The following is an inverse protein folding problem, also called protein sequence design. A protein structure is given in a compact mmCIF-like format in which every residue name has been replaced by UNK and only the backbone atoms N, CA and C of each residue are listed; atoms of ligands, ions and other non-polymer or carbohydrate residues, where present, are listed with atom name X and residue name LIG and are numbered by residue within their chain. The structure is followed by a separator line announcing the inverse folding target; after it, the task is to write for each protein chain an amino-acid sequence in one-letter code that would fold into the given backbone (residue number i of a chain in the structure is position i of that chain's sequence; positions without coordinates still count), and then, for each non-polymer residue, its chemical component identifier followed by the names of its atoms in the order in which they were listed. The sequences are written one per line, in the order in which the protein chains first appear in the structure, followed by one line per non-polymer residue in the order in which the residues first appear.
data_IF_389153486850
#
_entry.id   IF_389153486850
#
_cell.length_a   1.000
_cell.length_b   1.000
_cell.length_c   1.000
_cell.angle_alpha   90.00
_cell.angle_beta   90.00
_cell.angle_gamma   90.00
#
_symmetry.space_group_name_H-M   'P 1'
#
loop_
_entity.id
_entity.type
_entity.pdbx_description
1 polymer ?
#
# COMPACT_ATOMS: atom_id res chain seq x y z
N UNK A 1 -26.22 31.64 27.15
CA UNK A 1 -24.46 31.17 27.64
C UNK A 1 -23.86 30.16 26.50
N UNK A 2 -24.44 30.44 24.99
CA UNK A 2 -24.23 29.47 23.88
C UNK A 2 -23.74 30.31 23.11
N UNK A 3 -22.53 30.62 23.12
CA UNK A 3 -22.42 31.66 21.59
C UNK A 3 -21.17 31.81 21.38
N UNK A 4 -19.62 31.83 23.27
CA UNK A 4 -18.82 31.64 23.26
C UNK A 4 -17.89 30.63 23.20
N UNK A 5 -18.66 29.52 22.52
CA UNK A 5 -17.45 28.19 22.54
C UNK A 5 -17.15 27.98 20.83
N UNK A 6 -17.84 28.40 19.82
CA UNK A 6 -17.67 28.42 18.68
C UNK A 6 -16.38 29.30 17.86
N UNK A 7 -16.12 30.29 18.71
CA UNK A 7 -15.15 31.12 18.27
C UNK A 7 -13.29 30.44 18.66
N UNK A 8 -13.07 29.96 19.43
CA UNK A 8 -12.42 29.06 20.36
C UNK A 8 -11.38 28.17 19.32
N UNK A 9 -12.53 27.06 18.80
CA UNK A 9 -11.83 26.07 18.28
C UNK A 9 -11.50 26.56 16.38
N UNK A 10 -12.24 27.47 15.95
CA UNK A 10 -11.64 28.01 14.99
C UNK A 10 -10.41 28.55 14.88
N UNK A 11 -9.70 29.31 16.21
CA UNK A 11 -8.44 29.94 15.72
C UNK A 11 -7.17 29.11 16.31
N UNK A 12 -7.51 28.17 16.69
CA UNK A 12 -6.40 26.84 16.94
C UNK A 12 -6.34 26.24 15.73
N UNK A 13 -7.08 26.15 14.38
CA UNK A 13 -6.27 25.63 13.44
C UNK A 13 -5.53 26.93 12.15
N UNK A 14 -5.54 27.63 12.27
CA UNK A 14 -4.48 28.59 11.82
C UNK A 14 -3.35 28.70 12.26
N UNK A 15 -2.82 28.53 13.43
CA UNK A 15 -1.36 29.07 14.14
C UNK A 15 -0.56 27.70 13.96
N UNK A 16 -0.96 26.39 13.20
CA UNK A 16 -0.55 25.36 13.14
C UNK A 16 0.09 25.23 11.66
N UNK A 17 0.31 26.29 10.81
CA UNK A 17 0.91 25.65 9.08
C UNK A 17 2.66 26.75 9.34
N UNK A 18 3.25 26.90 10.24
CA UNK A 18 4.32 27.31 10.18
C UNK A 18 5.71 26.31 10.86
N UNK A 19 5.20 25.06 11.21
CA UNK A 19 6.06 24.30 12.33
C UNK A 19 6.70 23.45 11.34
N UNK A 20 6.03 22.62 9.75
CA UNK A 20 5.92 21.51 8.85
C UNK A 20 7.22 21.99 8.11
N UNK A 21 8.26 22.83 8.09
CA UNK A 21 9.19 22.87 7.18
C UNK A 21 10.53 22.22 7.82
N UNK A 22 10.60 21.41 8.91
CA UNK A 22 11.78 20.97 9.14
C UNK A 22 11.53 19.34 9.49
N UNK A 23 10.81 18.81 9.50
CA UNK A 23 9.93 17.46 9.54
C UNK A 23 10.16 16.66 8.30
N UNK A 24 11.02 17.56 7.03
CA UNK A 24 11.15 16.61 5.64
C UNK A 24 12.02 15.53 5.58
N UNK A 25 13.08 15.62 6.57
CA UNK A 25 14.23 15.15 6.59
C UNK A 25 14.55 13.80 7.27
N UNK A 26 13.41 13.11 7.65
CA UNK A 26 13.54 11.82 8.53
C UNK A 26 12.94 10.49 7.50
N UNK A 27 11.81 10.97 6.52
CA UNK A 27 11.08 9.65 6.41
C UNK A 27 12.27 9.69 4.80
N UNK A 28 13.07 8.54 4.30
CA UNK A 28 13.77 8.08 3.55
C UNK A 28 15.18 8.30 3.03
N UNK A 29 15.58 8.24 4.28
CA UNK A 29 17.17 7.37 4.34
C UNK A 29 17.76 6.35 3.99
N UNK A 30 17.65 5.86 2.41
CA UNK A 30 18.17 5.00 1.87
C UNK A 30 19.48 4.68 2.08
N UNK A 31 19.86 3.63 2.92
CA UNK A 31 21.08 3.23 3.36
C UNK A 31 21.68 2.00 2.53
N UNK A 32 22.59 2.23 1.39
CA UNK A 32 22.84 1.44 0.46
C UNK A 32 24.26 0.94 0.79
N UNK A 33 24.24 -0.43 0.73
CA UNK A 33 25.78 -0.77 1.56
C UNK A 33 26.25 -2.00 0.37
N UNK A 34 27.72 -1.53 -0.55
CA UNK A 34 27.59 -2.90 -1.12
C UNK A 34 29.31 -2.97 -1.57
N UNK A 35 29.81 -3.79 -2.25
CA UNK A 35 31.17 -3.85 -3.24
C UNK A 35 31.75 -2.32 -3.79
N UNK A 36 32.43 -1.82 -3.00
CA UNK A 36 33.16 -0.10 -3.19
C UNK A 36 33.21 -0.62 -4.61
N UNK A 37 32.57 0.27 -5.57
CA UNK A 37 33.40 1.13 -6.68
C UNK A 37 33.85 2.03 -6.16
N UNK A 38 34.44 3.16 -6.68
CA UNK A 38 34.17 4.60 -6.22
C UNK A 38 33.05 5.19 -7.07
N UNK A 39 32.74 6.01 -6.20
CA UNK A 39 31.26 6.94 -6.79
C UNK A 39 31.69 8.00 -7.23
N UNK A 40 31.98 8.07 -8.26
CA UNK A 40 32.67 9.25 -9.62
C UNK A 40 31.80 8.93 -10.19
N UNK A 41 30.66 8.54 -11.06
CA UNK A 41 29.89 8.93 -11.83
C UNK A 41 28.42 9.07 -11.96
N UNK A 42 27.63 10.26 -12.64
CA UNK A 42 26.43 10.11 -12.30
C UNK A 42 26.06 9.54 -13.05
N UNK A 43 25.39 8.67 -13.15
CA UNK A 43 24.19 7.92 -13.74
C UNK A 43 23.84 8.28 -15.28
N UNK A 44 24.44 7.13 -15.95
CA UNK A 44 24.59 7.52 -17.44
C UNK A 44 23.10 8.09 -17.91
N UNK A 45 23.22 8.92 -18.92
CA UNK A 45 21.80 9.74 -19.34
C UNK A 45 20.78 8.19 -19.71
N UNK A 46 19.81 8.12 -19.16
CA UNK A 46 19.26 6.53 -19.76
C UNK A 46 19.03 5.72 -18.32
N UNK A 47 19.79 5.63 -17.35
CA UNK A 47 19.05 4.86 -16.26
C UNK A 47 17.81 5.96 -15.53
N UNK A 48 17.19 5.30 -15.34
CA UNK A 48 16.02 6.02 -14.63
C UNK A 48 14.69 5.45 -15.14
N UNK A 49 13.31 5.73 -14.45
CA UNK A 49 11.88 6.15 -14.56
C UNK A 49 11.82 7.47 -14.41
N UNK A 50 11.43 8.11 -15.60
CA UNK A 50 10.93 9.19 -16.05
C UNK A 50 9.90 9.54 -14.89
N UNK A 51 10.24 10.87 -14.48
CA UNK A 51 9.23 11.76 -13.32
C UNK A 51 9.25 11.05 -11.99
N UNK A 52 10.44 10.27 -11.89
CA UNK A 52 10.81 9.77 -10.77
C UNK A 52 12.41 9.92 -10.27
N UNK A 53 12.64 10.12 -8.65
CA UNK A 53 14.44 10.11 -8.40
C UNK A 53 13.93 9.61 -6.80
N UNK A 54 15.45 8.50 -6.89
CA UNK A 54 15.28 7.87 -6.13
C UNK A 54 15.44 8.40 -4.38
N UNK A 55 16.22 9.67 -4.66
CA UNK A 55 16.19 10.61 -3.35
C UNK A 55 15.41 11.44 -3.28
N UNK A 56 14.17 11.29 -3.54
CA UNK A 56 13.21 11.79 -3.69
C UNK A 56 11.48 11.01 -2.94
N UNK A 57 11.42 10.82 -1.61
CA UNK A 57 10.54 9.88 -1.11
C UNK A 57 9.15 10.61 -1.67
N UNK A 58 7.99 9.65 -1.97
CA UNK A 58 6.26 9.99 -2.09
C UNK A 58 5.92 10.60 -1.00
N UNK A 59 5.13 11.97 -1.74
CA UNK A 59 4.47 12.77 -0.47
C UNK A 59 3.05 12.06 0.06
N UNK A 60 2.89 13.05 1.08
CA UNK A 60 2.36 12.86 2.15
C UNK A 60 0.35 13.43 1.33
N UNK A 61 -0.20 11.98 1.30
CA UNK A 61 -2.12 11.77 0.94
C UNK A 61 -2.64 12.37 1.96
N UNK A 62 -3.37 13.93 1.85
CA UNK A 62 -4.47 14.23 3.03
C UNK A 62 -4.78 13.82 2.92
N UNK A 63 -5.93 13.16 1.71
CA UNK A 63 -7.40 12.48 1.20
C UNK A 63 -7.29 10.67 2.04
N UNK A 64 -5.89 10.09 2.44
CA UNK A 64 -5.91 8.78 3.40
C UNK A 64 -6.38 9.12 4.65
N UNK A 65 -7.19 9.93 5.61
CA UNK A 65 -7.46 10.49 6.01
C UNK A 65 -8.94 11.02 6.18
N UNK A 66 -9.09 11.47 4.96
CA UNK A 66 -10.96 10.85 4.78
C UNK A 66 -10.99 10.29 4.02
N UNK A 67 -10.91 9.33 3.87
CA UNK A 67 -11.26 8.29 3.24
C UNK A 67 -10.80 6.99 4.53
N UNK A 68 -10.48 7.28 5.36
CA UNK A 68 -10.59 6.86 7.23
C UNK A 68 -11.85 7.14 7.50
N UNK A 69 -13.00 7.70 6.70
CA UNK A 69 -14.29 7.98 7.42
C UNK A 69 -15.19 7.73 6.06
N UNK A 70 -15.03 6.19 6.08
CA UNK A 70 -16.43 5.79 4.86
C UNK A 70 -17.70 6.50 5.00
N UNK A 71 -17.92 6.28 3.72
CA UNK A 71 -18.88 7.21 2.85
C UNK A 71 -18.84 9.04 3.91
N UNK A 72 -17.92 9.09 3.24
CA UNK A 72 -17.66 10.85 3.42
C UNK A 72 -17.37 11.13 2.26
N UNK A 73 -16.90 10.50 1.14
CA UNK A 73 -16.84 11.13 -0.14
C UNK A 73 -16.35 10.14 -0.91
N UNK A 74 -17.88 10.20 -2.29
CA UNK A 74 -17.85 9.08 -2.69
C UNK A 74 -17.24 9.57 -4.38
N UNK A 75 -16.70 8.98 -5.40
CA UNK A 75 -16.27 9.53 -6.84
C UNK A 75 -16.76 8.60 -7.60
N UNK A 76 -16.74 9.07 -9.37
CA UNK A 76 -16.81 8.44 -10.19
C UNK A 76 -15.62 8.36 -10.59
N UNK A 77 -15.73 7.63 -12.05
CA UNK A 77 -14.28 7.47 -13.18
C UNK A 77 -14.28 9.12 -13.88
N UNK A 78 -15.21 9.92 -13.55
CA UNK A 78 -15.29 11.02 -14.20
C UNK A 78 -14.53 12.04 -13.32
N UNK A 79 -14.68 11.89 -12.02
CA UNK A 79 -13.99 12.95 -11.07
C UNK A 79 -12.67 12.03 -10.53
N UNK A 80 -12.01 11.62 -11.10
CA UNK A 80 -10.85 10.96 -10.53
C UNK A 80 -9.34 12.28 -10.40
N UNK A 81 -9.39 12.98 -11.67
CA UNK A 81 -8.54 14.47 -11.77
C UNK A 81 -6.94 13.50 -12.23
N UNK A 82 -5.96 13.92 -12.11
CA UNK A 82 -4.91 13.06 -12.65
C UNK A 82 -3.75 12.53 -11.52
N UNK A 83 -3.00 11.93 -11.39
CA UNK A 83 -2.23 11.52 -10.36
C UNK A 83 -1.20 12.43 -10.09
N UNK A 84 -0.60 12.73 -9.29
CA UNK A 84 0.49 13.58 -8.96
C UNK A 84 1.34 13.13 -8.14
N UNK A 85 2.64 12.64 -8.33
CA UNK A 85 3.61 12.44 -7.24
C UNK A 85 3.72 13.40 -6.63
N UNK A 86 4.17 14.66 -6.92
CA UNK A 86 3.94 15.73 -6.07
C UNK A 86 2.57 16.63 -5.82
N UNK A 87 2.57 17.61 -5.11
CA UNK A 87 1.59 18.27 -4.80
C UNK A 87 0.70 19.27 -5.85
N UNK A 88 1.13 19.39 -6.65
CA UNK A 88 0.91 20.21 -8.02
C UNK A 88 -0.43 19.14 -8.90
N UNK A 89 -1.53 19.51 -8.96
CA UNK A 89 -2.47 19.62 -9.96
C UNK A 89 -3.67 18.88 -9.20
N UNK A 90 -4.88 18.84 -10.40
CA UNK A 90 -6.13 17.99 -9.46
C UNK A 90 -6.14 16.49 -9.18
N UNK A 91 -6.05 16.36 -8.40
CA UNK A 91 -6.36 14.87 -7.91
C UNK A 91 -7.20 14.74 -6.45
N UNK A 92 -8.42 13.61 -7.00
CA UNK A 92 -9.61 13.64 -6.37
C UNK A 92 -9.43 12.32 -5.94
N UNK A 93 -9.27 12.31 -4.50
CA UNK A 93 -9.64 10.95 -3.35
C UNK A 93 -10.92 10.73 -2.84
N UNK A 94 -11.05 9.29 -2.96
CA UNK A 94 -12.69 9.01 -2.46
C UNK A 94 -12.25 7.17 -2.43
N UNK A 95 -13.77 7.17 -2.02
CA UNK A 95 -14.35 5.89 -2.75
C UNK A 95 -15.07 5.54 -3.77
N UNK A 96 -14.73 5.02 -4.13
CA UNK A 96 -14.98 4.44 -5.86
C UNK A 96 -15.51 3.35 -5.38
N UNK A 97 -16.69 2.12 -6.70
CA UNK A 97 -17.07 1.53 -6.13
C UNK A 97 -17.08 1.13 -8.01
N UNK A 98 -16.54 -0.56 -7.94
CA UNK A 98 -16.12 -1.18 -9.38
C UNK A 98 -16.92 -2.24 -9.40
N UNK A 99 -17.72 -2.93 -10.13
CA UNK A 99 -18.79 -4.29 -10.52
C UNK A 99 -17.91 -5.46 -10.41
N UNK A 100 -16.45 -5.62 -10.86
CA UNK A 100 -15.43 -6.42 -10.20
C UNK A 100 -14.77 -6.49 -9.44
N UNK A 101 -14.54 -5.03 -9.21
CA UNK A 101 -13.55 -4.37 -7.87
C UNK A 101 -14.06 -4.13 -6.55
N UNK A 102 -15.24 -4.32 -6.10
CA UNK A 102 -15.90 -3.94 -5.03
C UNK A 102 -15.30 -2.51 -4.39
N UNK A 103 -15.72 -2.20 -3.30
CA UNK A 103 -15.09 -0.77 -2.82
C UNK A 103 -13.49 -0.34 -3.07
N UNK A 104 -13.21 0.67 -3.75
CA UNK A 104 -11.98 0.97 -4.10
C UNK A 104 -11.78 1.81 -3.61
N UNK A 105 -10.55 2.31 -2.40
CA UNK A 105 -10.17 3.37 -1.93
C UNK A 105 -8.74 3.67 -2.11
N UNK A 106 -9.65 5.22 -3.21
CA UNK A 106 -8.54 5.70 -4.22
C UNK A 106 -6.95 6.43 -3.53
N UNK A 107 -7.62 6.73 -2.35
CA UNK A 107 -5.96 7.19 -1.54
C UNK A 107 -5.02 5.97 -1.45
N UNK A 108 -5.38 5.05 -1.33
CA UNK A 108 -5.01 3.51 -0.59
C UNK A 108 -4.05 2.79 -2.35
N UNK A 109 -4.73 3.03 -3.06
CA UNK A 109 -4.50 3.01 -5.01
C UNK A 109 -3.27 3.63 -4.66
N UNK A 110 -2.98 5.04 -5.14
CA UNK A 110 -2.76 6.05 -5.06
C UNK A 110 -0.82 6.27 -4.25
N UNK A 111 -1.40 6.24 -2.68
CA UNK A 111 -0.09 5.77 -2.26
C UNK A 111 0.70 4.65 -2.53
N UNK A 112 -0.33 3.31 -2.75
CA UNK A 112 0.61 2.10 -3.32
C UNK A 112 1.22 2.55 -3.96
N UNK A 113 0.80 2.96 -5.27
CA UNK A 113 1.50 3.41 -6.50
C UNK A 113 2.58 4.05 -6.43
N UNK A 114 2.53 5.23 -5.57
CA UNK A 114 3.72 5.86 -5.26
C UNK A 114 4.93 5.80 -4.65
N UNK A 115 4.70 4.67 -3.55
CA UNK A 115 5.36 3.82 -2.86
C UNK A 115 6.27 2.80 -3.98
N UNK A 116 5.79 1.30 -5.10
CA UNK A 116 6.03 1.32 -6.08
C UNK A 116 7.20 2.06 -6.98
N UNK A 117 6.86 3.13 -7.10
CA UNK A 117 7.17 3.78 -7.86
C UNK A 117 8.98 3.89 -7.80
N UNK A 118 8.82 4.48 -6.02
CA UNK A 118 10.01 5.15 -5.24
C UNK A 118 10.98 4.06 -5.17
N UNK A 119 10.13 3.08 -4.88
CA UNK A 119 11.18 1.54 -4.37
C UNK A 119 11.95 0.86 -5.88
N UNK A 120 10.67 0.77 -6.63
CA UNK A 120 11.43 0.61 -7.85
C UNK A 120 12.65 1.72 -8.07
N UNK A 121 12.61 3.04 -8.50
CA UNK A 121 13.95 4.30 -8.66
C UNK A 121 14.68 3.85 -7.57
N UNK A 122 14.73 3.73 -6.71
CA UNK A 122 16.20 2.91 -5.33
C UNK A 122 16.58 1.86 -5.94
N UNK A 123 15.45 0.84 -6.04
CA UNK A 123 15.87 -0.64 -6.77
C UNK A 123 16.97 -0.34 -7.75
N UNK A 124 16.57 0.05 -8.93
CA UNK A 124 17.35 0.67 -10.45
C UNK A 124 18.86 1.37 -9.61
N UNK A 125 18.54 2.62 -8.63
CA UNK A 125 19.64 3.15 -8.68
C UNK A 125 20.97 1.96 -7.50
N UNK A 126 20.56 0.95 -6.87
CA UNK A 126 20.98 0.37 -6.49
C UNK A 126 21.80 -0.76 -7.33
N UNK A 127 20.78 -1.38 -8.25
CA UNK A 127 21.38 -2.32 -9.07
C UNK A 127 22.80 -1.15 -10.06
N UNK A 128 22.31 -0.33 -10.13
CA UNK A 128 23.02 0.65 -11.31
C UNK A 128 24.67 0.56 -10.40
N UNK A 129 24.45 0.99 -9.33
CA UNK A 129 25.86 1.15 -8.59
C UNK A 129 26.15 -0.37 -7.87
N UNK A 130 25.89 -1.63 -8.48
CA UNK A 130 26.09 -2.82 -8.27
C UNK A 130 26.21 -2.96 -6.54
N UNK A 131 25.16 -2.15 -5.41
CA UNK A 131 24.75 -2.63 -4.67
C UNK A 131 24.23 -4.00 -4.10
N UNK A 132 24.89 -4.78 -3.31
CA UNK A 132 23.65 -6.17 -3.14
C UNK A 132 23.12 -5.92 -1.62
N UNK A 133 23.29 -5.23 -0.72
CA UNK A 133 22.07 -4.58 -0.36
C UNK A 133 21.83 -3.05 0.22
N UNK A 134 20.87 -2.91 0.43
CA UNK A 134 20.06 -1.90 1.04
C UNK A 134 19.43 -1.33 1.90
N UNK A 135 18.85 -0.66 2.82
CA UNK A 135 18.02 -0.78 3.46
C UNK A 135 16.82 0.68 3.62
N UNK A 136 15.76 0.54 3.88
CA UNK A 136 14.76 1.89 3.83
C UNK A 136 13.57 1.94 4.93
N UNK A 137 13.41 3.26 4.76
CA UNK A 137 12.14 3.10 5.61
C UNK A 137 11.12 4.11 5.06
N UNK A 138 9.64 3.63 5.18
CA UNK A 138 8.73 4.41 4.91
C UNK A 138 8.43 5.35 5.84
N UNK A 139 6.99 5.80 6.33
CA UNK A 139 6.60 6.77 7.30
C UNK A 139 6.65 5.86 8.84
N UNK A 140 6.15 4.88 8.54
CA UNK A 140 6.33 3.78 9.97
C UNK A 140 8.37 3.60 10.39
N UNK A 141 8.56 4.10 12.00
CA UNK A 141 9.76 3.65 12.12
C UNK A 141 10.84 2.04 11.66
N UNK A 142 9.63 1.17 11.47
CA UNK A 142 9.95 0.23 10.96
C UNK A 142 11.10 0.40 9.71
N UNK A 143 12.14 -0.53 10.03
CA UNK A 143 13.43 -0.83 8.72
C UNK A 143 13.16 -1.89 8.18
N UNK A 144 13.42 -1.48 6.50
CA UNK A 144 13.25 -3.12 5.59
C UNK A 144 14.67 -2.74 5.21
N UNK A 145 15.28 -4.33 5.16
CA UNK A 145 16.33 -4.64 4.67
C UNK A 145 16.10 -5.57 3.51
N UNK A 146 17.20 -5.18 2.20
CA UNK A 146 17.01 -6.05 1.04
C UNK A 146 18.47 -6.14 0.54
N UNK A 147 18.55 -7.76 0.77
CA UNK A 147 20.00 -8.43 -0.12
C UNK A 147 19.39 -8.76 -1.11
N UNK A 148 20.64 -8.36 -2.14
CA UNK A 148 20.26 -8.76 -3.38
C UNK A 148 21.42 -10.05 -4.18
N UNK A 149 20.98 -10.72 -4.84
CA UNK A 149 22.06 -12.04 -5.27
C UNK A 149 21.83 -11.54 -6.88
N UNK A 150 23.15 -11.22 -7.40
CA UNK A 150 23.21 -11.14 -8.88
C UNK A 150 23.61 -12.31 -9.66
N UNK A 151 23.24 -12.38 -10.93
CA UNK A 151 23.64 -13.63 -11.82
C UNK A 151 25.40 -13.56 -12.03
N UNK A 152 25.78 -14.55 -12.18
CA UNK A 152 27.21 -14.72 -12.37
C UNK A 152 27.88 -13.68 -13.36
N UNK A 153 27.19 -14.01 -14.02
CA UNK A 153 27.68 -12.93 -15.80
C UNK A 153 27.28 -11.46 -15.67
N UNK A 154 26.56 -11.01 -14.76
CA UNK A 154 25.95 -9.87 -14.49
C UNK A 154 26.92 -8.70 -15.34
N UNK A 155 27.99 -9.03 -14.60
CA UNK A 155 29.40 -7.99 -14.70
C UNK A 155 29.89 -7.90 -16.65
N UNK A 156 29.72 -8.82 -17.20
CA UNK A 156 30.10 -9.10 -18.51
C UNK A 156 28.92 -8.82 -19.91
N UNK A 157 27.47 -8.60 -19.19
CA UNK A 157 26.58 -8.16 -20.27
C UNK A 157 26.53 -7.33 -20.55
N UNK A 158 26.51 -6.74 -21.81
CA UNK A 158 26.06 -5.58 -22.39
C UNK A 158 25.35 -4.48 -21.86
N UNK A 159 25.59 -3.21 -22.00
CA UNK A 159 25.03 -2.21 -21.14
C UNK A 159 24.12 -1.80 -21.11
N UNK A 160 23.03 -2.22 -22.41
CA UNK A 160 21.83 -1.97 -22.92
C UNK A 160 21.01 -3.20 -22.38
N UNK A 161 21.73 -4.64 -22.20
CA UNK A 161 21.03 -5.65 -21.76
C UNK A 161 21.14 -5.58 -19.95
N UNK A 162 21.66 -4.79 -19.49
CA UNK A 162 21.79 -4.64 -18.17
C UNK A 162 20.98 -3.30 -17.88
N UNK A 163 20.66 -2.26 -19.01
CA UNK A 163 19.62 -1.88 -18.29
C UNK A 163 18.27 -2.31 -18.32
N UNK A 164 17.94 -3.39 -19.48
CA UNK A 164 16.55 -3.52 -19.58
C UNK A 164 16.43 -4.33 -18.52
N UNK A 165 17.42 -5.09 -18.04
CA UNK A 165 17.19 -6.43 -17.21
C UNK A 165 16.95 -5.11 -15.95
N UNK A 166 17.79 -4.49 -15.01
CA UNK A 166 17.90 -3.85 -14.35
C UNK A 166 16.11 -2.90 -13.99
N UNK A 167 15.92 -2.16 -15.25
CA UNK A 167 14.63 -1.52 -15.10
C UNK A 167 13.35 -2.88 -14.87
N UNK A 168 13.91 -4.02 -15.23
CA UNK A 168 12.58 -5.23 -15.40
C UNK A 168 12.59 -5.80 -13.74
N UNK A 169 13.67 -5.99 -13.25
CA UNK A 169 14.22 -6.57 -11.61
C UNK A 169 13.64 -5.27 -11.03
N UNK A 170 14.27 -3.98 -11.05
CA UNK A 170 13.56 -2.98 -10.44
C UNK A 170 11.84 -2.71 -9.84
N UNK A 171 11.20 -2.85 -11.40
CA UNK A 171 9.89 -2.97 -11.46
C UNK A 171 8.90 -3.87 -10.45
N UNK A 172 9.87 -5.19 -10.70
CA UNK A 172 9.06 -6.24 -10.18
C UNK A 172 9.51 -6.35 -8.20
N UNK A 173 10.70 -5.85 -8.50
CA UNK A 173 11.19 -5.83 -6.61
C UNK A 173 10.28 -4.38 -5.71
N UNK A 174 10.07 -3.11 -6.80
CA UNK A 174 10.16 -2.12 -5.96
C UNK A 174 7.95 -2.68 -5.89
N UNK A 175 7.63 -3.31 -6.56
CA UNK A 175 6.30 -3.78 -6.30
C UNK A 175 6.07 -4.86 -5.21
N UNK A 176 6.99 -5.91 -5.09
CA UNK A 176 7.14 -6.75 -4.05
C UNK A 176 7.15 -5.47 -2.73
N UNK A 177 8.34 -5.18 -2.53
CA UNK A 177 8.75 -4.35 -1.58
C UNK A 177 7.05 -3.27 -1.06
N UNK A 178 6.39 -1.99 -1.72
CA UNK A 178 5.55 -1.70 -1.84
C UNK A 178 4.46 -2.72 -1.23
N UNK A 179 4.14 -3.35 -1.80
CA UNK A 179 2.97 -4.45 -1.30
C UNK A 179 3.03 -5.11 0.22
N UNK A 180 4.61 -5.82 0.19
CA UNK A 180 4.89 -5.74 1.70
C UNK A 180 5.04 -4.75 2.26
N UNK A 181 5.10 -3.28 2.11
CA UNK A 181 5.40 -2.30 3.15
C UNK A 181 3.92 -2.00 3.58
N UNK A 182 2.63 -1.83 2.58
CA UNK A 182 1.30 -1.24 2.83
C UNK A 182 0.67 -2.59 3.52
N UNK A 183 1.24 -4.33 3.09
CA UNK A 183 0.39 -5.21 4.28
C UNK A 183 0.59 -4.90 5.60
N UNK A 184 2.37 -4.67 5.81
CA UNK A 184 2.70 -4.62 6.97
C UNK A 184 2.33 -3.43 7.99
N UNK A 185 1.72 -2.07 6.76
CA UNK A 185 1.12 -1.34 7.95
C UNK A 185 -0.25 -1.42 8.36
N UNK A 186 -0.97 -2.22 7.88
CA UNK A 186 -2.04 -2.82 8.41
C UNK A 186 -1.81 -3.59 9.70
N UNK A 187 -0.65 -4.47 9.10
CA UNK A 187 -0.09 -5.49 10.71
C UNK A 187 -0.31 -4.53 12.15
N UNK A 188 0.57 -3.26 11.51
CA UNK A 188 1.26 -2.70 12.43
C UNK A 188 -0.10 -1.92 13.30
N UNK A 189 -0.87 -1.27 12.53
CA UNK A 189 -2.18 -0.95 12.57
C UNK A 189 -3.38 -1.79 13.66
N UNK A 190 -3.08 -3.10 13.12
CA UNK A 190 -3.82 -3.87 14.04
C UNK A 190 -3.35 -4.35 15.83
N UNK A 191 -1.81 -4.31 15.63
CA UNK A 191 -1.68 -4.16 17.20
C UNK A 191 -1.21 -2.67 17.70
N UNK A 192 -2.19 -2.05 17.15
CA UNK A 192 -2.08 -0.75 17.46
C UNK A 192 -1.46 0.74 17.67
N UNK A 193 -0.89 0.30 16.60
CA UNK A 193 0.08 1.49 16.03
C UNK A 193 -0.25 3.14 16.33
N UNK A 194 0.06 3.53 16.74
CA UNK A 194 -0.05 5.13 16.78
C UNK A 194 0.64 6.16 15.92
N UNK A 195 0.50 6.94 15.05
CA UNK A 195 1.50 7.94 14.26
C UNK A 195 1.48 9.00 15.21
N UNK A 196 2.68 9.49 15.36
CA UNK A 196 2.99 10.31 16.32
C UNK A 196 2.31 10.34 17.63
N UNK A 197 1.88 9.18 18.75
CA UNK A 197 1.71 9.33 19.43
C UNK A 197 -0.09 9.57 19.93
N UNK A 198 -0.67 9.72 18.55
CA UNK A 198 -2.46 9.67 18.58
C UNK A 198 -2.97 8.63 18.83
N UNK A 199 -4.12 8.93 18.73
CA UNK A 199 -5.07 8.02 18.34
C UNK A 199 -4.59 6.34 18.06
N UNK A 200 -4.57 5.13 18.27
CA UNK A 200 -4.93 3.79 17.84
C UNK A 200 -5.59 3.80 16.00
N UNK A 201 -4.97 3.31 15.46
CA UNK A 201 -5.62 3.34 13.82
C UNK A 201 -6.16 1.78 13.77
N UNK A 202 -6.03 1.00 15.12
CA UNK A 202 -6.81 0.14 15.25
C UNK A 202 -7.63 -0.66 14.23
N UNK A 203 -8.95 0.45 14.99
CA UNK A 203 -10.19 0.51 14.17
C UNK A 203 -10.28 0.43 12.69
N UNK A 204 -9.22 0.83 11.83
CA UNK A 204 -9.39 0.76 10.02
C UNK A 204 -8.32 -0.41 9.86
N UNK A 205 -7.66 -0.80 10.73
CA UNK A 205 -7.01 -2.37 10.19
C UNK A 205 -7.72 -3.40 9.40
N UNK A 206 -6.80 -3.54 8.04
CA UNK A 206 -7.80 -4.52 7.21
C UNK A 206 -9.18 -4.38 6.99
N UNK A 207 -9.88 -3.13 6.69
CA UNK A 207 -10.98 -3.23 5.87
C UNK A 207 -11.01 -3.47 4.87
N UNK A 208 -12.69 -3.87 4.59
CA UNK A 208 -12.71 -4.93 3.68
C UNK A 208 -11.98 -3.92 1.94
N UNK A 209 -11.82 -3.31 1.92
CA UNK A 209 -11.41 -2.37 0.73
C UNK A 209 -9.70 -2.10 0.63
N UNK A 210 -8.83 -2.65 2.03
CA UNK A 210 -7.52 -2.04 2.06
C UNK A 210 -6.38 -2.82 1.65
N UNK A 211 -6.78 -3.86 1.41
CA UNK A 211 -6.08 -5.38 0.58
C UNK A 211 -5.95 -5.18 -0.91
N UNK A 212 -7.40 -4.83 -1.21
CA UNK A 212 -7.39 -4.83 -2.23
C UNK A 212 -7.15 -3.45 -3.19
N UNK A 213 -7.35 -2.36 -3.00
CA UNK A 213 -7.14 -0.94 -3.07
C UNK A 213 -5.28 -0.95 -3.45
N UNK A 214 -4.78 -1.42 -2.02
CA UNK A 214 -3.19 -1.15 -1.75
C UNK A 214 -2.58 -2.29 -3.25
N UNK A 215 -3.18 -3.57 -3.73
CA UNK A 215 -2.32 -4.44 -4.36
C UNK A 215 -2.63 -3.89 -6.09
N UNK A 216 -4.14 -3.47 -6.10
CA UNK A 216 -4.29 -2.72 -7.37
C UNK A 216 -3.72 -1.13 -7.79
N UNK A 217 -2.96 -0.44 -6.19
CA UNK A 217 -2.06 0.60 -6.78
C UNK A 217 -0.79 0.20 -6.89
N UNK A 218 -0.54 -1.08 -6.57
CA UNK A 218 1.20 -1.63 -6.66
C UNK A 218 1.06 -2.08 -8.08
N UNK A 219 -0.28 -2.49 -8.47
CA UNK A 219 -0.02 -3.30 -10.39
C UNK A 219 -0.13 -2.05 -11.58
N UNK A 220 -1.05 -0.85 -10.98
CA UNK A 220 -1.10 0.18 -11.67
C UNK A 220 0.08 0.93 -11.72
N UNK A 221 0.65 1.01 -10.73
CA UNK A 221 2.25 1.71 -10.93
C UNK A 221 3.73 0.90 -11.38
N UNK A 222 3.34 -0.60 -11.64
CA UNK A 222 3.88 -1.69 -12.48
C UNK A 222 3.86 -1.45 -13.81
N UNK A 223 2.19 -1.38 -13.83
CA UNK A 223 1.87 -0.83 -15.24
C UNK A 223 2.88 -0.03 -15.78
N UNK A 224 2.38 1.28 -15.08
CA UNK A 224 3.25 2.51 -15.55
C UNK A 224 4.93 2.63 -15.43
N UNK A 225 5.01 1.88 -14.68
CA UNK A 225 7.07 1.80 -15.21
C UNK A 225 7.02 1.29 -16.32
N UNK A 226 6.54 0.32 -16.97
CA UNK A 226 6.74 -0.50 -18.50
C UNK A 226 6.23 1.07 -19.52
N UNK A 227 5.82 1.91 -18.92
CA UNK A 227 5.35 2.90 -19.83
C UNK A 227 6.85 3.92 -20.30
N UNK A 228 7.33 3.72 -21.39
CA UNK A 228 8.74 4.50 -21.49
C UNK A 228 8.12 5.98 -22.19
N UNK A 229 6.98 6.15 -22.60
CA UNK A 229 6.81 7.55 -23.21
C UNK A 229 5.95 8.61 -22.18
N UNK A 230 5.36 8.80 -21.08
CA UNK A 230 4.93 9.02 -20.29
C UNK A 230 5.75 9.17 -18.93
N UNK A 231 5.82 10.04 -18.07
CA UNK A 231 5.96 10.43 -17.09
C UNK A 231 5.62 9.55 -15.91
N UNK A 232 5.66 9.56 -14.89
CA UNK A 232 5.46 8.39 -14.01
C UNK A 232 4.04 8.50 -13.59
N UNK A 233 3.47 10.38 -12.79
CA UNK A 233 2.37 10.84 -12.74
C UNK A 233 1.41 10.37 -13.84
N UNK A 234 2.01 10.52 -15.11
CA UNK A 234 1.01 10.42 -16.78
C UNK A 234 0.55 9.45 -16.58
N UNK A 235 1.75 8.22 -16.64
CA UNK A 235 1.53 6.95 -17.02
C UNK A 235 0.55 6.19 -15.88
N UNK A 236 0.48 7.06 -14.50
CA UNK A 236 -0.24 6.11 -13.62
C UNK A 236 -1.74 6.54 -13.85
N UNK A 237 -2.03 7.81 -14.26
CA UNK A 237 -3.37 8.19 -14.52
C UNK A 237 -3.90 7.59 -15.58
N UNK A 238 -3.24 7.02 -16.64
CA UNK A 238 -3.53 6.58 -17.93
C UNK A 238 -3.60 5.26 -17.25
N UNK A 239 -3.18 4.83 -16.53
CA UNK A 239 -3.04 3.02 -16.14
C UNK A 239 -4.29 3.04 -14.68
N UNK A 240 -4.36 4.00 -14.31
CA UNK A 240 -5.68 3.91 -13.06
C UNK A 240 -6.89 4.33 -13.96
N UNK A 241 -6.93 4.82 -15.04
CA UNK A 241 -7.91 4.80 -15.51
C UNK A 241 -8.81 3.02 -16.54
N UNK A 242 -7.94 3.05 -17.06
CA UNK A 242 -7.97 1.73 -17.66
C UNK A 242 -7.72 0.86 -16.85
N UNK A 243 -7.33 0.53 -16.03
CA UNK A 243 -8.01 -1.08 -15.17
C UNK A 243 -9.31 -0.85 -14.16
N UNK A 244 -9.51 0.86 -13.97
CA UNK A 244 -10.89 1.08 -13.50
C UNK A 244 -12.19 0.90 -13.66
N UNK A 245 -12.12 0.99 -15.47
CA UNK A 245 -12.94 0.76 -16.22
C UNK A 245 -13.22 -0.59 -16.83
N UNK A 246 -11.69 -1.46 -16.94
CA UNK A 246 -11.85 -2.65 -16.89
C UNK A 246 -12.32 -3.52 -15.74
N UNK A 247 -12.63 -2.87 -14.34
CA UNK A 247 -13.36 -3.43 -13.55
C UNK A 247 -14.83 -2.89 -13.46
N UNK A 248 -15.33 -2.20 -14.17
CA UNK A 248 -16.76 -1.96 -14.28
C UNK A 248 -16.90 -0.44 -13.00
N UNK A 249 -15.69 0.45 -13.22
CA UNK A 249 -15.93 1.44 -12.53
C UNK A 249 -17.48 2.06 -13.11
N UNK A 250 -18.12 2.62 -11.31
CA UNK A 250 -19.60 2.95 -11.49
C UNK A 250 -19.60 4.24 -11.04
N UNK A 251 -20.24 5.28 -11.51
CA UNK A 251 -20.59 6.48 -10.81
C UNK A 251 -20.76 6.94 -9.14
N UNK A 252 -20.30 7.66 -8.67
CA UNK A 252 -19.89 8.14 -7.30
C UNK A 252 -21.68 7.82 -6.87
N UNK A 253 -22.88 8.12 -7.32
CA UNK A 253 -24.18 7.75 -6.76
C UNK A 253 -24.43 5.97 -6.82
N UNK A 254 -23.61 5.15 -7.11
CA UNK A 254 -23.58 3.64 -7.15
C UNK A 254 -22.37 3.54 -6.14
N UNK A 255 -21.74 4.24 -5.96
CA UNK A 255 -20.85 3.73 -4.68
C UNK A 255 -21.46 4.06 -3.31
N UNK A 256 -22.00 5.37 -3.61
CA UNK A 256 -22.89 5.28 -2.07
C UNK A 256 -24.10 4.53 -1.91
N UNK A 257 -24.67 3.76 -2.91
CA UNK A 257 -25.66 3.05 -2.58
C UNK A 257 -24.96 1.60 -2.25
N UNK A 258 -23.73 1.18 -3.21
CA UNK A 258 -23.05 0.04 -2.46
C UNK A 258 -22.51 0.03 -0.69
N UNK A 259 -21.98 1.36 -0.50
CA UNK A 259 -22.07 1.81 1.55
C UNK A 259 -22.84 1.65 1.72
N UNK A 260 -24.51 2.48 1.83
CA UNK A 260 -25.29 1.67 2.42
C UNK A 260 -26.15 0.82 2.38
N UNK A 261 -26.00 -0.11 1.21
CA UNK A 261 -26.29 -1.31 1.29
C UNK A 261 -25.86 -2.38 2.43
N UNK A 262 -24.79 -2.27 2.56
CA UNK A 262 -23.54 -2.43 4.25
C UNK A 262 -23.37 -1.91 5.33
N UNK A 263 -24.12 -1.01 5.35
CA UNK A 263 -24.53 -0.58 6.45
C UNK A 263 -24.43 -1.10 7.34
N UNK A 264 -24.08 -1.33 9.17
CA UNK A 264 -24.73 -2.51 9.94
C UNK A 264 -24.21 -3.84 9.88
N UNK A 265 -23.82 -4.09 8.85
CA UNK A 265 -23.06 -5.48 8.51
C UNK A 265 -21.75 -5.13 8.63
N UNK A 266 -20.90 -4.58 7.32
CA UNK A 266 -19.50 -4.28 7.48
C UNK A 266 -19.20 -3.18 7.99
N UNK A 267 -19.81 -2.18 8.49
CA UNK A 267 -19.50 -0.72 9.02
C UNK A 267 -20.14 0.01 9.77
N UNK A 268 -20.43 0.48 10.91
CA UNK A 268 -21.52 1.34 11.93
C UNK A 268 -21.03 2.76 11.74
N UNK A 269 -22.10 3.25 11.42
CA UNK A 269 -21.46 5.01 11.91
C UNK A 269 -22.60 5.57 12.90
N UNK A 270 -21.28 6.09 13.48
CA UNK A 270 -21.52 6.60 15.24
C UNK A 270 -21.55 8.16 15.13
N UNK A 271 -22.24 9.04 14.67
CA UNK A 271 -21.80 10.56 14.78
C UNK A 271 -20.90 10.58 14.10
N UNK A 272 -19.53 10.93 14.18
CA UNK A 272 -18.53 11.48 13.83
C UNK A 272 -17.11 10.15 13.46
N UNK A 273 -17.89 9.03 14.00
CA UNK A 273 -17.09 7.70 13.82
C UNK A 273 -17.14 6.66 13.22
N UNK A 274 -16.69 6.15 12.14
CA UNK A 274 -16.87 4.91 11.29
C UNK A 274 -16.24 4.12 12.28
N UNK A 275 -16.92 2.63 12.51
CA UNK A 275 -16.66 1.77 13.35
C UNK A 275 -16.68 0.09 12.06
N UNK A 276 -15.07 0.21 11.62
CA UNK A 276 -14.96 -1.60 10.64
C UNK A 276 -15.33 -2.46 11.43
N UNK A 277 -16.66 -3.34 10.92
CA UNK A 277 -17.45 -4.50 11.36
C UNK A 277 -16.63 -5.84 10.40
N UNK A 278 -16.67 -5.53 8.83
CA UNK A 278 -15.68 -6.54 8.30
C UNK A 278 -14.26 -6.15 8.12
N UNK A 279 -13.53 -7.42 8.45
CA UNK A 279 -12.36 -7.32 8.34
C UNK A 279 -11.86 -8.33 7.02
N UNK A 280 -10.94 -8.03 6.22
CA UNK A 280 -10.13 -8.65 4.92
C UNK A 280 -9.09 -8.86 5.54
N UNK A 281 -8.36 -10.32 6.10
CA UNK A 281 -7.15 -10.81 6.10
C UNK A 281 -6.61 -11.48 4.93
N UNK A 282 -7.68 -11.55 3.86
CA UNK A 282 -6.90 -11.85 2.63
C UNK A 282 -5.69 -10.63 1.87
N UNK A 283 -4.59 -11.43 2.05
CA UNK A 283 -3.37 -10.93 1.41
C UNK A 283 -2.30 -11.67 0.22
N UNK A 284 -3.19 -12.59 0.10
CA UNK A 284 -2.65 -13.93 -1.05
C UNK A 284 -1.70 -14.65 -0.88
N UNK A 285 -2.45 -14.84 1.05
CA UNK A 285 -1.18 -16.14 1.04
C UNK A 285 -1.71 -17.68 0.85
N UNK A 286 -3.49 -17.89 0.14
CA UNK A 286 -3.78 -19.08 0.35
C UNK A 286 -4.02 -19.75 -1.54
N UNK A 287 -4.03 -18.85 -2.36
CA UNK A 287 -3.95 -18.97 -3.52
C UNK A 287 -3.43 -17.68 -4.56
N UNK A 288 -2.29 -16.81 -3.89
CA UNK A 288 -1.74 -16.28 -4.59
C UNK A 288 -2.23 -14.92 -4.90
N UNK A 289 -3.87 -14.75 -4.51
CA UNK A 289 -4.58 -13.62 -5.08
C UNK A 289 -4.84 -13.11 -4.13
N UNK A 290 -5.62 -11.71 -4.74
CA UNK A 290 -6.47 -10.92 -3.30
C UNK A 290 -7.35 -10.61 -4.19
N UNK A 291 -8.94 -11.27 -3.41
CA UNK A 291 -10.10 -11.17 -4.01
C UNK A 291 -11.12 -9.97 -3.32
N UNK A 292 -11.78 -9.51 -4.55
CA UNK A 292 -11.88 -8.20 -3.84
C UNK A 292 -13.38 -8.49 -2.51
N UNK A 293 -13.72 -7.48 -2.33
CA UNK A 293 -15.52 -7.65 -1.31
C UNK A 293 -16.47 -7.26 -2.01
N UNK A 294 -17.20 -8.28 -3.09
CA UNK A 294 -18.62 -7.30 -4.38
C UNK A 294 -19.60 -7.66 -2.84
N UNK A 295 -20.17 -5.88 -2.91
CA UNK A 295 -22.04 -6.60 -2.76
C UNK A 295 -22.80 -6.51 -3.95
N UNK A 296 -23.19 -7.71 -3.54
CA UNK A 296 -23.98 -8.22 -5.10
C UNK A 296 -25.58 -8.01 -4.81
N UNK A 297 -26.12 -7.09 -3.45
CA UNK A 297 -27.27 -6.48 -3.85
C UNK A 297 -27.47 -5.56 -4.70
N UNK A 298 -26.64 -4.98 -5.69
CA UNK A 298 -26.25 -3.78 -6.40
C UNK A 298 -27.02 -4.04 -7.73
N UNK A 299 -28.39 -3.67 -8.43
CA UNK A 299 -28.68 -3.90 -9.76
C UNK A 299 -27.68 -3.13 -11.07
N UNK A 300 -26.56 -2.48 -10.43
CA UNK A 300 -26.21 -2.06 -11.32
C UNK A 300 -24.89 -3.12 -11.79
N UNK A 301 -24.71 -3.52 -10.90
CA UNK A 301 -23.36 -4.87 -11.50
C UNK A 301 -24.24 -6.30 -11.04
N UNK A 302 -25.37 -6.30 -11.50
CA UNK A 302 -26.09 -7.92 -11.62
C UNK A 302 -25.17 -8.61 -12.66
N UNK A 303 -25.07 -9.96 -12.12
CA UNK A 303 -24.18 -10.88 -12.45
C UNK A 303 -23.05 -10.31 -12.43
N UNK A 304 -22.20 -9.42 -11.95
CA UNK A 304 -20.45 -9.32 -12.17
C UNK A 304 -19.93 -10.61 -10.95
N UNK A 305 -18.54 -10.92 -11.35
CA UNK A 305 -17.52 -11.79 -11.09
C UNK A 305 -16.78 -10.81 -10.27
N UNK A 306 -16.17 -11.13 -9.03
CA UNK A 306 -15.17 -10.73 -8.93
C UNK A 306 -13.49 -11.03 -9.41
N UNK A 307 -13.10 -10.02 -9.43
CA UNK A 307 -11.39 -10.21 -10.40
C UNK A 307 -10.40 -10.32 -9.05
N UNK A 308 -10.27 -11.06 -9.03
CA UNK A 308 -8.82 -11.58 -7.89
C UNK A 308 -7.81 -10.77 -8.50
N UNK A 309 -6.94 -10.32 -8.09
CA UNK A 309 -5.66 -9.98 -8.46
C UNK A 309 -3.95 -10.46 -7.80
N UNK A 310 -3.31 -11.07 -8.78
CA UNK A 310 -2.21 -11.94 -8.34
C UNK A 310 -1.33 -10.69 -7.15
N UNK A 311 -0.43 -11.25 -6.54
CA UNK A 311 0.17 -10.63 -5.35
C UNK A 311 1.49 -10.80 -5.57
N UNK A 312 2.19 -9.85 -6.03
CA UNK A 312 4.35 -9.93 -6.11
C UNK A 312 5.11 -10.54 -5.36
N UNK A 313 5.55 -11.74 -6.30
CA UNK A 313 5.90 -12.25 -5.76
C UNK A 313 7.78 -12.25 -5.85
N UNK A 314 8.65 -12.83 -5.53
CA UNK A 314 9.98 -12.52 -5.96
C UNK A 314 10.40 -13.56 -6.97
N UNK A 315 9.63 -14.61 -7.17
CA UNK A 315 10.12 -15.39 -8.48
C UNK A 315 10.19 -15.15 -9.51
N UNK A 316 9.47 -14.46 -10.55
CA UNK A 316 10.00 -13.53 -11.37
C UNK A 316 11.75 -12.94 -11.69
N UNK A 317 12.33 -12.60 -10.02
CA UNK A 317 13.66 -12.29 -10.75
C UNK A 317 14.61 -13.45 -11.21
N UNK A 318 13.98 -14.37 -10.67
CA UNK A 318 15.03 -15.95 -11.26
C UNK A 318 15.41 -16.10 -13.09
N UNK A 319 14.28 -15.27 -13.52
CA UNK A 319 14.39 -15.44 -15.12
C UNK A 319 15.50 -14.47 -16.02
N UNK A 320 16.18 -13.56 -14.83
CA UNK A 320 17.11 -12.72 -14.98
C UNK A 320 19.06 -13.57 -14.08
N UNK A 321 18.51 -14.50 -13.65
CA UNK A 321 19.29 -15.30 -12.25
C UNK A 321 19.33 -14.32 -11.45
N UNK A 322 18.50 -13.13 -11.08
CA UNK A 322 18.52 -12.70 -10.13
C UNK A 322 18.00 -13.28 -8.63
N UNK A 323 18.26 -12.92 -7.57
CA UNK A 323 17.19 -13.39 -5.98
C UNK A 323 17.39 -11.72 -5.55
N UNK A 324 16.08 -11.63 -4.01
CA UNK A 324 16.25 -11.21 -2.93
C UNK A 324 15.92 -11.68 -2.08
N UNK A 325 16.37 -11.28 -0.88
CA UNK A 325 15.64 -11.01 0.35
C UNK A 325 15.23 -10.03 0.99
N UNK A 326 14.28 -10.16 1.79
CA UNK A 326 13.52 -9.02 2.81
C UNK A 326 13.56 -9.20 3.82
N UNK A 327 13.62 -8.88 4.68
CA UNK A 327 13.42 -8.59 6.37
C UNK A 327 12.81 -7.29 6.29
N UNK A 328 11.99 -7.23 7.97
CA UNK A 328 11.75 -6.21 8.26
C UNK A 328 12.16 -6.07 9.89
N UNK A 329 12.59 -4.79 10.25
CA UNK A 329 12.96 -4.98 11.81
C UNK A 329 11.55 -3.84 12.11
N UNK A 330 11.13 -4.42 13.07
CA UNK A 330 10.37 -3.60 13.76
C UNK A 330 10.28 -2.34 14.60
N UNK A 331 9.96 -1.49 15.07
CA UNK A 331 10.74 -0.31 15.59
C UNK A 331 9.84 0.62 16.24
N UNK A 332 8.68 0.18 16.81
CA UNK A 332 7.47 0.20 17.59
C UNK A 332 7.07 0.36 18.59
N UNK A 333 6.09 0.97 19.22
CA UNK A 333 5.85 0.56 20.63
C UNK A 333 5.18 -0.66 20.74
N UNK A 334 4.62 -1.65 19.65
CA UNK A 334 4.01 -3.18 19.37
C UNK A 334 5.31 -4.05 19.02
N UNK A 335 6.20 -3.45 18.69
CA UNK A 335 7.24 -4.72 18.74
C UNK A 335 7.33 -6.42 19.51
N UNK A 336 7.21 -6.02 21.03
CA UNK A 336 7.05 -6.44 21.91
C UNK A 336 5.76 -7.35 22.07
N UNK A 337 4.32 -7.03 21.10
CA UNK A 337 2.96 -7.72 20.84
C UNK A 337 3.75 -8.63 19.97
N UNK A 338 3.87 -7.96 18.66
CA UNK A 338 4.51 -8.51 17.47
C UNK A 338 5.14 -9.91 17.68
N UNK A 339 6.55 -9.69 18.41
CA UNK A 339 7.35 -10.52 18.64
C UNK A 339 6.39 -11.92 19.60
N UNK A 340 6.01 -11.71 20.50
CA UNK A 340 5.16 -12.65 21.30
C UNK A 340 4.26 -12.70 20.21
N UNK A 341 3.38 -12.98 19.46
CA UNK A 341 2.48 -13.16 18.10
C UNK A 341 3.42 -14.50 17.54
N UNK A 342 4.55 -14.29 17.31
CA UNK A 342 5.80 -15.08 16.79
C UNK A 342 5.97 -16.11 17.66
N UNK A 343 5.98 -15.83 18.32
CA UNK A 343 6.93 -16.66 19.79
C UNK A 343 5.42 -17.70 20.14
N UNK A 344 4.63 -17.61 20.16
CA UNK A 344 3.25 -18.42 19.95
C UNK A 344 3.32 -19.39 18.88
N UNK A 345 3.50 -19.14 17.63
CA UNK A 345 3.67 -19.98 16.86
C UNK A 345 5.33 -21.10 16.91
N UNK A 346 5.79 -20.58 17.77
CA UNK A 346 6.77 -21.77 18.23
C UNK A 346 7.91 -21.16 17.22
N UNK A 347 8.79 -19.71 16.46
CA UNK A 347 9.08 -19.39 15.60
C UNK A 347 10.73 -18.71 16.85
N UNK A 348 11.86 -19.25 16.16
CA UNK A 348 13.12 -18.34 16.65
C UNK A 348 12.90 -16.80 16.60
N UNK A 349 13.04 -16.08 18.07
CA UNK A 349 13.22 -14.95 17.98
C UNK A 349 14.80 -14.17 17.36
N UNK A 350 14.41 -13.73 16.37
CA UNK A 350 15.07 -12.48 15.74
C UNK A 350 14.39 -11.43 15.83
N UNK A 351 15.38 -9.90 15.78
CA UNK A 351 14.81 -8.97 15.79
C UNK A 351 13.82 -8.39 14.52
N UNK A 352 14.29 -9.38 13.59
CA UNK A 352 13.62 -8.92 12.01
C UNK A 352 12.76 -10.32 11.57
N UNK A 353 11.84 -9.97 11.10
CA UNK A 353 10.83 -10.78 10.20
C UNK A 353 11.15 -11.05 8.89
N UNK A 354 10.78 -12.06 8.41
CA UNK A 354 10.65 -12.09 6.98
C UNK A 354 9.31 -12.46 6.60
N UNK A 355 9.29 -11.71 6.05
CA UNK A 355 7.29 -11.12 5.33
C UNK A 355 7.09 -12.79 4.55
N UNK A 356 7.81 -13.39 4.05
CA UNK A 356 7.61 -14.08 2.97
C UNK A 356 7.02 -15.88 4.05
N UNK A 357 7.58 -15.70 5.02
CA UNK A 357 7.46 -16.78 5.95
C UNK A 357 6.27 -16.45 7.02
N UNK A 358 6.99 -15.23 7.94
CA UNK A 358 6.22 -14.70 9.09
C UNK A 358 4.89 -14.12 8.87
N UNK A 359 4.80 -13.79 7.94
CA UNK A 359 3.19 -13.49 7.50
C UNK A 359 2.26 -13.96 7.38
N UNK A 360 2.47 -14.94 7.42
CA UNK A 360 1.44 -16.02 7.66
C UNK A 360 0.85 -16.56 9.14
N UNK A 361 1.76 -16.58 9.95
CA UNK A 361 1.78 -16.61 11.41
C UNK A 361 1.04 -15.35 12.01
N UNK A 362 1.96 -14.36 11.67
CA UNK A 362 0.57 -12.95 11.72
C UNK A 362 -0.55 -13.04 11.34
N UNK A 363 -1.05 -13.07 10.35
CA UNK A 363 -2.39 -13.49 10.18
C UNK A 363 -3.48 -14.20 10.83
N UNK A 364 -2.66 -15.52 11.12
CA UNK A 364 -3.50 -16.54 11.48
C UNK A 364 -3.62 -16.37 12.93
N UNK A 365 -2.57 -15.51 14.02
CA UNK A 365 -2.72 -14.93 14.94
C UNK A 365 -3.72 -13.84 15.17
N UNK A 366 -3.98 -13.48 14.35
CA UNK A 366 -4.48 -11.65 14.12
C UNK A 366 -6.22 -12.51 13.89
N UNK A 367 -6.56 -13.58 13.08
CA UNK A 367 -7.93 -14.14 12.95
C UNK A 367 -8.19 -15.34 14.23
N UNK A 368 -7.09 -15.30 15.14
CA UNK A 368 -7.41 -16.25 16.39
C UNK A 368 -7.91 -14.58 17.23
N UNK A 369 -7.14 -13.75 17.29
CA UNK A 369 -7.33 -12.53 18.09
C UNK A 369 -8.76 -12.24 17.81
N UNK A 370 -8.97 -11.94 16.66
CA UNK A 370 -10.28 -11.23 16.20
C UNK A 370 -11.63 -11.58 17.22
N UNK A 371 -12.29 -12.69 17.84
CA UNK A 371 -13.26 -13.26 19.01
C UNK A 371 -12.51 -12.33 19.99
N UNK A 372 -11.47 -11.85 20.19
CA UNK A 372 -11.05 -10.97 21.50
C UNK A 372 -12.08 -9.38 21.41
N UNK A 373 -11.97 -9.23 19.95
CA UNK A 373 -12.27 -7.73 20.09
C UNK A 373 -13.70 -7.61 19.50
N UNK A 374 -14.65 -8.47 19.66
CA UNK A 374 -15.92 -8.27 19.69
C UNK A 374 -16.80 -7.58 19.79
N UNK A 375 -16.01 -6.77 21.24
CA UNK A 375 -16.64 -5.87 22.05
C UNK A 375 -16.51 -4.33 21.08
N UNK A 376 -16.06 -4.47 19.85
CA UNK A 376 -15.26 -3.37 19.83
C UNK A 376 -16.50 -3.52 18.09
N UNK A 377 -16.68 -4.84 17.92
CA UNK A 377 -17.23 -5.65 16.24
C UNK A 377 -18.30 -6.64 16.22
N UNK A 378 -19.64 -5.66 16.96
CA UNK A 378 -20.50 -6.89 16.94
C UNK A 378 -20.69 -7.34 15.55
N UNK A 379 -21.04 -8.86 15.20
CA UNK A 379 -20.74 -9.42 13.67
C UNK A 379 -19.64 -9.37 12.81
N UNK A 380 -18.65 -9.23 13.22
CA UNK A 380 -17.19 -9.29 12.29
C UNK A 380 -17.59 -11.03 11.58
N UNK A 381 -17.61 -10.84 9.99
CA UNK A 381 -17.40 -11.90 9.34
C UNK A 381 -15.63 -11.84 9.13
N UNK A 382 -14.89 -12.59 8.88
CA UNK A 382 -13.56 -12.79 8.68
C UNK A 382 -12.58 -12.86 7.39
N UNK A 383 -13.51 -12.98 6.05
CA UNK A 383 -12.97 -12.94 4.59
C UNK A 383 -14.10 -12.38 4.12
N UNK A 384 -13.39 -12.18 2.68
CA UNK A 384 -14.58 -11.89 1.94
C UNK A 384 -14.56 -12.97 0.83
N UNK A 385 -13.52 -14.01 0.80
CA UNK A 385 -13.24 -14.95 -0.12
C UNK A 385 -14.39 -16.48 0.23
N UNK A 386 -14.83 -16.55 1.49
CA UNK A 386 -15.49 -17.54 1.94
C UNK A 386 -17.19 -17.42 1.65
N UNK A 387 -17.49 -15.58 1.13
CA UNK A 387 -18.65 -15.78 0.91
C UNK A 387 -19.41 -15.65 -0.93
N UNK A 388 -18.25 -16.04 -1.38
CA UNK A 388 -17.96 -16.40 -3.04
C UNK A 388 -18.44 -17.84 -3.35
N UNK A 389 -18.10 -18.65 -2.73
CA UNK A 389 -17.99 -20.27 -2.52
C UNK A 389 -19.54 -20.89 -1.96
N UNK A 390 -20.16 -19.96 -1.59
CA UNK A 390 -21.88 -20.13 -1.46
C UNK A 390 -22.71 -20.33 -2.87
N UNK A 391 -22.68 -21.33 -3.16
CA UNK A 391 -24.03 -21.78 -4.13
C UNK A 391 -25.22 -21.07 -4.22
#
# INVERSE_FOLDING_TARGET
MMRVWLIVVLALSVLGVNGCQQAGTLAGAVVCQGLVRPAESSPPQGWGFRGLDARVPPRIRPGSYASATYGVHFIGPADLGSHRYWLDGPESNGILYACRGGHIDLAHVRKAADWTGYLAAVTLECLHRGHTTFQFRLREPSRYFVELTYPNDWSSLPDGDKERIARDVSRQLGQYLAYTAVTWHEMLTWFGFRPKGYKSEFQSAFSWEDNYSNLLGTCIAAEALQDQEHAFSDAVTLALRRRLESLGAQPAAVAREASEAVRGDWYSKWWLFTVIRRRDFDIGLDDGCVTPCLVYSLPACEGAQACPLPVPTLDGLAQYGFSARVQIEPRVWEENKILKALYAAHRPVTKRLDPAIDFTALIEYMKQDLPNHRHLYAGAAASCATEQAAP
#
